data_IF_768976537903
#
_entry.id   IF_768976537903
#
_cell.length_a   1.000
_cell.length_b   1.000
_cell.length_c   1.000
_cell.angle_alpha   90.00
_cell.angle_beta   90.00
_cell.angle_gamma   90.00
#
_symmetry.space_group_name_H-M   'P 1'
#
loop_
_entity.id
_entity.type
_entity.pdbx_description
1 polymer ?
#
# COMPACT_ATOMS: atom_id res chain seq x y z
N UNK A 1 -8.73 -3.56 -18.13
CA UNK A 1 -9.12 -3.28 -16.72
C UNK A 1 -10.25 -2.22 -16.84
N UNK A 2 -11.04 -2.49 -16.80
CA UNK A 2 -12.16 -1.53 -16.87
C UNK A 2 -12.31 -0.03 -16.05
N UNK A 3 -12.71 1.20 -17.08
CA UNK A 3 -12.43 2.06 -16.01
C UNK A 3 -13.50 2.45 -14.68
N UNK A 4 -14.74 2.09 -14.72
CA UNK A 4 -15.38 1.84 -13.83
C UNK A 4 -14.89 1.15 -12.77
N UNK A 5 -14.08 0.11 -12.73
CA UNK A 5 -13.70 -0.57 -11.63
C UNK A 5 -12.47 0.22 -11.12
N UNK A 6 -11.83 1.36 -11.89
CA UNK A 6 -10.53 1.84 -11.28
C UNK A 6 -11.18 3.05 -10.80
N UNK A 7 -12.46 3.96 -10.91
CA UNK A 7 -13.51 4.63 -10.38
C UNK A 7 -13.90 4.30 -9.04
N UNK A 8 -14.03 3.12 -9.15
CA UNK A 8 -14.34 2.19 -7.97
C UNK A 8 -13.58 1.94 -6.89
N UNK A 9 -12.44 1.52 -7.41
CA UNK A 9 -11.14 1.44 -6.35
C UNK A 9 -10.78 2.62 -5.81
N UNK A 10 -10.52 3.86 -6.06
CA UNK A 10 -10.44 5.27 -5.87
C UNK A 10 -11.40 5.96 -4.35
N UNK A 11 -12.52 5.01 -4.40
CA UNK A 11 -13.32 6.17 -4.01
C UNK A 11 -13.14 5.45 -2.44
N UNK A 12 -12.57 3.96 -2.10
CA UNK A 12 -12.65 3.65 -1.07
C UNK A 12 -11.41 3.95 -0.26
N UNK A 13 -11.01 5.32 1.00
CA UNK A 13 -9.70 5.52 1.14
C UNK A 13 -8.89 4.16 1.25
N UNK A 14 -7.92 4.42 0.79
CA UNK A 14 -6.63 3.20 1.36
C UNK A 14 -5.33 3.93 2.20
N UNK A 15 -5.80 4.49 3.32
CA UNK A 15 -4.57 4.76 4.28
C UNK A 15 -2.86 3.20 4.59
N UNK A 16 -2.14 4.35 4.00
CA UNK A 16 -1.20 3.17 4.09
C UNK A 16 0.12 4.04 5.15
N UNK A 17 1.41 3.45 5.59
CA UNK A 17 2.09 3.91 5.96
C UNK A 17 3.18 4.10 5.51
N UNK A 18 4.41 5.15 5.14
CA UNK A 18 5.46 5.14 4.61
C UNK A 18 6.26 3.80 4.24
N UNK A 19 6.31 2.84 5.38
CA UNK A 19 6.86 1.72 5.27
C UNK A 19 6.01 0.97 3.81
N UNK A 20 4.65 0.78 3.90
CA UNK A 20 4.17 -0.07 3.08
C UNK A 20 4.18 1.21 1.04
N UNK A 21 4.09 2.19 1.49
CA UNK A 21 4.30 3.27 0.42
C UNK A 21 5.72 2.96 -0.55
N UNK A 22 6.46 3.06 0.69
CA UNK A 22 7.80 2.19 0.43
C UNK A 22 8.39 0.99 -0.54
N UNK A 23 7.29 0.39 -0.36
CA UNK A 23 7.17 -1.26 -0.35
C UNK A 23 6.66 -0.93 -1.63
N UNK A 24 5.34 -0.77 -1.98
CA UNK A 24 4.89 -0.57 -3.28
C UNK A 24 5.44 0.46 -4.37
N UNK A 25 5.79 1.81 -3.94
CA UNK A 25 6.83 2.15 -5.25
C UNK A 25 8.20 1.97 -5.12
N UNK A 26 8.38 1.16 -4.56
CA UNK A 26 9.66 0.44 -4.61
C UNK A 26 11.15 2.03 -4.32
N UNK A 27 11.03 3.15 -3.72
CA UNK A 27 11.17 4.29 -2.96
C UNK A 27 11.99 3.70 -1.60
N UNK A 28 12.97 4.52 -0.97
CA UNK A 28 13.44 4.32 0.11
C UNK A 28 12.67 4.44 1.13
N UNK A 29 12.25 4.27 2.32
CA UNK A 29 11.54 5.01 3.31
C UNK A 29 12.38 6.42 3.61
N UNK A 30 13.10 6.74 3.64
CA UNK A 30 13.96 7.89 3.78
C UNK A 30 13.49 9.24 2.85
N UNK A 31 13.68 8.62 1.45
CA UNK A 31 12.61 8.92 0.44
C UNK A 31 12.02 9.51 0.86
N UNK A 32 10.44 8.39 1.22
CA UNK A 32 9.34 8.50 1.31
C UNK A 32 8.83 9.52 2.35
N UNK A 33 9.67 9.37 3.34
CA UNK A 33 9.40 10.42 4.68
C UNK A 33 9.93 11.83 4.75
N UNK A 34 10.78 12.00 3.53
CA UNK A 34 10.60 13.61 2.76
C UNK A 34 9.48 14.14 2.19
N UNK A 35 9.08 13.10 1.16
CA UNK A 35 7.83 13.25 0.51
C UNK A 35 6.72 13.35 1.94
N UNK A 36 6.39 13.19 2.82
CA UNK A 36 5.11 13.22 4.00
C UNK A 36 5.56 14.59 4.60
N UNK A 37 6.83 14.49 4.97
CA UNK A 37 7.81 16.37 5.59
C UNK A 37 7.35 17.09 4.69
N UNK A 38 7.81 16.97 3.18
CA UNK A 38 7.54 18.17 2.78
C UNK A 38 5.19 18.43 2.08
N UNK A 39 5.10 17.32 2.39
CA UNK A 39 3.79 17.12 2.08
C UNK A 39 3.38 16.95 0.54
N UNK A 40 4.27 16.33 -0.10
CA UNK A 40 4.59 16.11 -1.63
C UNK A 40 3.33 15.44 -2.30
N UNK A 41 2.77 14.60 -1.02
CA UNK A 41 1.86 13.72 -1.13
C UNK A 41 0.48 13.43 -0.57
N UNK A 42 -0.45 13.07 -1.05
CA UNK A 42 -1.55 13.24 -0.41
C UNK A 42 -1.87 12.34 1.26
N UNK A 43 -1.86 13.15 2.05
CA UNK A 43 -1.74 12.74 3.44
C UNK A 43 -2.89 12.93 4.01
N UNK A 44 -3.45 12.04 5.02
CA UNK A 44 -4.09 11.93 6.22
C UNK A 44 -3.83 12.22 7.63
N UNK A 45 -4.28 12.80 8.33
CA UNK A 45 -4.21 13.00 10.03
C UNK A 45 -4.91 12.11 10.64
N UNK A 46 -4.90 11.09 11.14
CA UNK A 46 -5.67 10.38 12.64
C UNK A 46 -5.35 10.01 13.53
N UNK A 47 -6.47 10.42 14.21
CA UNK A 47 -6.78 10.58 15.97
C UNK A 47 -6.18 8.60 16.11
N UNK A 48 -5.21 8.14 16.81
CA UNK A 48 -4.60 6.84 17.37
C UNK A 48 -5.24 6.79 18.43
N UNK A 49 -6.01 6.24 19.23
CA UNK A 49 -6.36 6.35 20.61
C UNK A 49 -5.45 5.03 21.28
N UNK A 50 -4.64 5.85 22.16
CA UNK A 50 -4.11 4.50 23.23
C UNK A 50 -4.28 4.86 24.47
N UNK A 51 -5.22 3.50 24.73
CA UNK A 51 -5.94 3.12 25.42
C UNK A 51 -6.35 4.40 26.51
N UNK A 52 -7.03 4.34 27.79
CA UNK A 52 -7.80 5.01 28.79
C UNK A 52 -7.42 6.49 28.68
N UNK A 53 -6.19 6.63 28.18
CA UNK A 53 -5.25 7.74 29.32
C UNK A 53 -4.26 8.83 28.11
N UNK A 54 -4.75 8.27 26.66
CA UNK A 54 -3.53 9.23 25.80
C UNK A 54 -4.66 8.89 24.34
N UNK A 55 -4.24 9.81 23.12
CA UNK A 55 -4.49 9.79 21.87
C UNK A 55 -3.25 10.52 21.15
N UNK A 56 -2.45 9.68 20.59
CA UNK A 56 -1.83 10.38 19.67
C UNK A 56 -2.18 10.66 17.65
N UNK A 57 -1.80 11.43 17.27
CA UNK A 57 -1.88 11.48 15.91
C UNK A 57 -1.21 11.15 14.74
N UNK A 58 -1.27 10.17 14.33
CA UNK A 58 -0.75 9.34 13.13
C UNK A 58 -0.87 10.15 11.80
N UNK A 59 0.20 9.93 11.00
CA UNK A 59 0.05 10.67 9.61
C UNK A 59 -0.22 8.98 8.49
N UNK A 60 -1.17 9.42 8.04
CA UNK A 60 -1.08 8.27 6.80
C UNK A 60 -1.00 8.76 5.05
N UNK A 61 -0.75 8.09 4.83
CA UNK A 61 -0.29 8.15 3.30
C UNK A 61 -1.37 7.80 2.66
N UNK A 62 -2.50 8.48 1.74
CA UNK A 62 -3.91 8.24 1.45
C UNK A 62 -3.18 7.32 -0.40
N UNK A 63 -3.32 6.46 -0.37
CA UNK A 63 -3.07 5.51 -1.44
C UNK A 63 -3.54 5.90 -2.80
N UNK A 64 -4.99 5.44 -2.71
CA UNK A 64 -5.79 5.74 -3.81
C UNK A 64 -6.14 7.03 -4.35
N UNK A 65 -5.84 8.32 -3.65
CA UNK A 65 -5.89 9.71 -4.03
C UNK A 65 -4.32 9.65 -4.61
N UNK A 66 -3.14 9.26 -4.13
CA UNK A 66 -1.94 9.46 -5.04
C UNK A 66 -2.41 8.56 -6.29
N UNK A 67 -2.86 7.03 -6.32
CA UNK A 67 -2.96 6.57 -7.62
C UNK A 67 -3.73 7.30 -8.44
N UNK A 68 -4.66 7.73 -7.99
CA UNK A 68 -5.55 8.85 -9.21
C UNK A 68 -4.78 10.07 -9.39
N UNK A 69 -4.11 10.86 -8.74
CA UNK A 69 -2.89 12.15 -8.94
C UNK A 69 -2.27 11.64 -10.05
N UNK A 70 -1.12 9.99 -9.92
CA UNK A 70 -0.72 9.87 -10.75
C UNK A 70 -1.42 9.33 -12.10
N UNK A 71 -2.27 8.84 -11.97
CA UNK A 71 -3.04 8.38 -12.95
C UNK A 71 -3.35 10.05 -13.93
N UNK A 72 -4.13 10.76 -13.43
CA UNK A 72 -4.51 12.14 -14.01
C UNK A 72 -3.15 12.74 -14.86
N UNK A 73 -2.15 12.60 -13.99
CA UNK A 73 -0.84 13.53 -14.56
C UNK A 73 -0.44 12.47 -15.83
N UNK A 74 -0.28 11.33 -15.55
CA UNK A 74 0.38 10.40 -16.63
C UNK A 74 -0.74 9.34 -17.57
N UNK A 75 -1.92 9.60 -17.11
CA UNK A 75 -2.91 8.93 -17.88
C UNK A 75 -2.33 6.98 -17.97
N UNK A 76 -1.04 6.85 -17.05
CA UNK A 76 -1.06 5.67 -17.03
C UNK A 76 -1.29 5.18 -15.21
N UNK A 77 -1.47 4.20 -14.91
CA UNK A 77 -0.96 3.03 -13.47
C UNK A 77 0.20 3.21 -13.25
N UNK A 78 0.39 3.49 -12.39
CA UNK A 78 1.67 3.21 -11.63
C UNK A 78 2.10 1.76 -11.90
N UNK A 79 3.16 1.39 -12.18
CA UNK A 79 3.50 0.04 -11.69
C UNK A 79 3.80 -0.31 -9.55
N UNK A 80 2.95 -1.23 -9.87
CA UNK A 80 3.31 -1.36 -7.87
C UNK A 80 4.52 -2.28 -8.37
N UNK A 81 5.06 -2.79 -7.22
CA UNK A 81 6.31 -3.37 -7.64
C UNK A 81 5.98 -4.78 -5.89
N UNK A 82 5.17 -5.41 -6.71
CA UNK A 82 5.10 -7.07 -6.50
C UNK A 82 6.36 -8.02 -5.70
N UNK A 83 6.95 -7.35 -5.97
CA UNK A 83 8.80 -8.76 -5.63
C UNK A 83 8.22 -9.45 -4.37
N UNK A 84 8.08 -8.47 -3.30
CA UNK A 84 7.94 -8.54 -1.90
C UNK A 84 6.73 -9.83 -1.67
N UNK A 85 5.53 -9.58 -2.42
CA UNK A 85 4.15 -10.70 -2.55
C UNK A 85 5.09 -11.64 -3.27
N UNK A 86 5.22 -11.88 -4.34
CA UNK A 86 5.83 -12.93 -5.13
C UNK A 86 6.32 -13.86 -4.16
N UNK A 87 7.78 -13.03 -3.41
CA UNK A 87 8.68 -13.46 -2.45
C UNK A 87 7.60 -14.30 -1.39
N UNK A 88 7.05 -13.66 -0.59
CA UNK A 88 6.05 -14.41 0.09
C UNK A 88 5.03 -15.58 -0.38
N UNK A 89 4.24 -15.29 -1.17
CA UNK A 89 3.66 -16.44 -1.63
C UNK A 89 4.79 -17.72 -1.93
N UNK A 90 6.47 -17.15 -2.47
CA UNK A 90 7.12 -18.58 -2.90
C UNK A 90 7.34 -19.27 -1.56
N UNK A 91 7.75 -17.87 -0.41
CA UNK A 91 7.85 -19.03 1.00
C UNK A 91 7.15 -19.41 1.90
N UNK A 92 5.57 -19.29 1.54
CA UNK A 92 4.04 -19.53 1.98
C UNK A 92 4.25 -21.50 1.15
N UNK A 93 4.52 -20.99 0.00
CA UNK A 93 4.30 -21.99 -1.01
C UNK A 93 5.18 -23.68 -0.38
N UNK A 94 6.77 -22.95 -0.23
CA UNK A 94 7.66 -23.86 0.50
C UNK A 94 7.11 -24.49 1.29
N UNK A 95 7.00 -23.61 2.79
CA UNK A 95 6.39 -24.11 3.86
C UNK A 95 5.73 -24.98 3.55
N UNK A 96 4.36 -25.12 2.80
CA UNK A 96 2.96 -25.83 2.66
C UNK A 96 3.49 -27.06 2.40
N UNK A 97 3.97 -27.21 1.14
CA UNK A 97 5.15 -28.75 0.63
C UNK A 97 5.63 -28.70 1.63
N UNK A 98 6.51 -28.16 2.24
CA UNK A 98 7.40 -28.74 3.59
C UNK A 98 6.41 -29.44 5.00
N UNK A 99 5.26 -28.83 5.00
CA UNK A 99 4.40 -29.67 6.15
C UNK A 99 3.46 -30.55 5.46
N UNK A 100 3.55 -30.77 4.30
CA UNK A 100 2.69 -32.00 3.37
C UNK A 100 1.02 -31.42 3.26
N UNK A 101 1.05 -30.28 3.45
CA UNK A 101 -0.14 -29.30 3.59
C UNK A 101 -0.54 -29.04 1.73
N UNK A 102 -0.87 -30.04 0.83
CA UNK A 102 -1.22 -29.77 -0.21
C UNK A 102 -2.15 -27.97 -0.55
N UNK A 103 -1.35 -27.61 -1.08
CA UNK A 103 -2.03 -25.98 -1.54
C UNK A 103 -3.31 -25.51 -1.96
N UNK A 104 -4.19 -25.30 -1.08
CA UNK A 104 -5.15 -24.45 -1.84
C UNK A 104 -4.93 -23.65 -2.96
N UNK A 105 -5.38 -23.53 -4.22
CA UNK A 105 -5.01 -22.56 -5.06
C UNK A 105 -5.54 -21.52 -5.04
N UNK A 106 -4.16 -20.62 -3.96
CA UNK A 106 -4.63 -19.08 -4.24
C UNK A 106 -4.74 -18.48 -5.46
N UNK A 107 -5.70 -17.94 -6.08
CA UNK A 107 -6.22 -17.92 -7.08
C UNK A 107 -5.12 -16.50 -7.55
N UNK A 108 -4.40 -16.17 -8.75
CA UNK A 108 -3.65 -14.78 -9.23
C UNK A 108 -4.40 -13.51 -9.37
#
# INVERSE_FOLDING_TARGET
MNEELLRALFKIPDPITVDEFARRTGKTESAVRKLVERRLIPLATEREVLGEEGSSRRLLILWNEWLEMVYDATKQLPPERKDWRNHWLKKAKKLAEDLGLGFLNFAA
#
